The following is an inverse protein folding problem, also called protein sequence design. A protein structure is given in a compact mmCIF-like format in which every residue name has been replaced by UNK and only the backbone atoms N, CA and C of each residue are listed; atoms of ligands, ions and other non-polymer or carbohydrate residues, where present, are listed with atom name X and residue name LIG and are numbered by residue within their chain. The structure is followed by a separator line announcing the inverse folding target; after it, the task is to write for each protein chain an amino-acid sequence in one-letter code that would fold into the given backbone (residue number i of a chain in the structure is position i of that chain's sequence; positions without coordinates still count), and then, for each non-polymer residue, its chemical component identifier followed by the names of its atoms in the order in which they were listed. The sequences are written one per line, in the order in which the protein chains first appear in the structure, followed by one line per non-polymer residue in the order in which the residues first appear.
data_IF_282923809133
#
_entry.id   IF_282923809133
#
_cell.length_a   1.000
_cell.length_b   1.000
_cell.length_c   1.000
_cell.angle_alpha   90.00
_cell.angle_beta   90.00
_cell.angle_gamma   90.00
#
_symmetry.space_group_name_H-M   'P 1'
#
loop_
_entity.id
_entity.type
_entity.pdbx_description
1 polymer ?
#
# COMPACT_ATOMS: atom_id res chain seq x y z
N UNK A 1 20.38 8.85 -7.05
CA UNK A 1 19.48 7.94 -7.80
C UNK A 1 17.65 7.87 -8.18
N UNK A 2 17.18 7.16 -9.29
CA UNK A 2 15.96 7.22 -9.61
C UNK A 2 14.85 5.81 -9.52
N UNK A 3 14.11 6.34 -9.83
CA UNK A 3 13.41 4.86 -10.10
C UNK A 3 13.31 4.33 -11.14
N UNK A 4 13.23 3.19 -11.60
CA UNK A 4 13.51 2.89 -13.22
C UNK A 4 12.72 3.05 -14.46
N UNK A 5 12.99 3.38 -15.33
CA UNK A 5 12.56 3.84 -16.47
C UNK A 5 11.58 2.77 -17.02
N UNK A 6 10.22 2.70 -17.38
CA UNK A 6 9.45 1.38 -17.56
C UNK A 6 8.49 2.03 -18.41
N UNK A 7 7.89 1.60 -19.65
CA UNK A 7 7.00 2.14 -20.32
C UNK A 7 5.47 0.84 -19.86
N UNK A 8 4.38 1.39 -21.00
CA UNK A 8 3.24 0.78 -20.44
C UNK A 8 3.49 -0.13 -20.62
N UNK A 9 3.06 -1.27 -19.29
CA UNK A 9 2.86 -2.42 -19.11
C UNK A 9 1.52 -2.81 -18.58
N UNK A 10 1.28 -4.36 -18.37
CA UNK A 10 -0.04 -4.73 -17.67
C UNK A 10 1.10 -5.58 -15.81
N UNK A 11 1.00 -4.73 -15.06
CA UNK A 11 1.45 -5.47 -14.03
C UNK A 11 1.08 -6.64 -12.87
N UNK A 12 -0.61 -6.49 -13.26
CA UNK A 12 -1.20 -7.65 -12.88
C UNK A 12 -0.49 -8.84 -13.08
N UNK A 13 -0.35 -9.25 -14.69
CA UNK A 13 0.11 -10.52 -15.32
C UNK A 13 1.86 -10.45 -15.42
N UNK A 14 2.48 -9.52 -15.30
CA UNK A 14 4.21 -9.47 -15.48
C UNK A 14 4.68 -10.71 -14.12
N UNK A 15 5.57 -11.34 -14.53
CA UNK A 15 6.30 -12.85 -13.57
C UNK A 15 7.18 -11.90 -12.71
N UNK A 16 7.96 -10.91 -13.24
CA UNK A 16 9.19 -10.50 -12.64
C UNK A 16 8.14 -9.45 -11.58
N UNK A 17 7.19 -9.02 -11.56
CA UNK A 17 7.25 -8.47 -10.23
C UNK A 17 5.65 -9.27 -9.53
N UNK A 18 6.19 -9.99 -8.57
CA UNK A 18 5.42 -11.10 -7.53
C UNK A 18 4.84 -10.18 -7.00
N UNK A 19 3.74 -10.80 -6.17
CA UNK A 19 2.91 -10.94 -5.16
C UNK A 19 3.76 -11.00 -3.90
N UNK A 20 4.11 -10.78 -2.91
CA UNK A 20 5.15 -11.12 -1.97
C UNK A 20 4.21 -10.21 -0.24
N UNK A 21 4.43 -11.00 0.39
CA UNK A 21 4.11 -10.80 2.11
C UNK A 21 4.56 -9.08 1.95
N UNK A 22 3.75 -8.85 2.79
CA UNK A 22 4.63 -7.29 3.20
C UNK A 22 5.24 -7.70 4.80
N UNK A 23 6.80 -7.37 4.94
CA UNK A 23 7.23 -7.28 6.07
C UNK A 23 6.53 -6.51 7.09
N UNK A 24 6.47 -7.61 8.20
CA UNK A 24 5.48 -6.95 9.42
C UNK A 24 4.08 -6.84 9.60
N UNK A 25 3.40 -7.29 8.54
CA UNK A 25 2.24 -7.13 8.08
C UNK A 25 1.29 -7.94 8.85
N UNK A 26 0.21 -7.98 9.01
CA UNK A 26 -0.56 -9.59 9.36
C UNK A 26 -0.55 -10.06 7.90
N UNK A 27 -0.41 -11.90 8.02
CA UNK A 27 -1.02 -12.59 7.43
C UNK A 27 -2.25 -12.24 6.26
N UNK A 28 -2.55 -12.32 5.28
CA UNK A 28 -3.05 -12.09 3.94
C UNK A 28 -3.02 -10.67 3.66
N UNK A 29 -1.80 -10.00 3.65
CA UNK A 29 -1.57 -8.57 3.12
C UNK A 29 -0.35 -8.67 1.93
N UNK A 30 -0.38 -9.27 0.95
CA UNK A 30 0.59 -8.41 0.27
C UNK A 30 0.93 -7.30 -1.04
N UNK A 31 2.31 -7.12 -1.13
CA UNK A 31 2.43 -6.12 -1.97
C UNK A 31 2.84 -6.71 -3.16
N UNK A 32 3.04 -5.66 -4.58
CA UNK A 32 3.19 -6.39 -5.91
C UNK A 32 3.95 -4.70 -5.95
N UNK A 33 5.75 -5.00 -5.77
CA UNK A 33 5.89 -3.50 -5.94
C UNK A 33 6.34 -3.18 -7.66
N UNK A 34 6.11 -2.14 -8.00
CA UNK A 34 6.68 -1.65 -9.87
C UNK A 34 7.58 -0.89 -9.44
N UNK A 35 7.42 -0.53 -8.90
CA UNK A 35 8.80 0.61 -9.05
C UNK A 35 9.32 1.19 -7.86
N UNK A 36 10.36 0.96 -7.45
CA UNK A 36 11.38 1.23 -6.41
C UNK A 36 13.11 2.11 -6.24
N UNK A 37 13.11 3.25 -5.42
CA UNK A 37 14.33 3.75 -5.27
C UNK A 37 15.25 4.33 -4.09
N UNK A 38 16.39 3.12 -3.81
CA UNK A 38 16.80 2.15 -4.82
C UNK A 38 16.64 0.92 -4.41
N UNK A 39 16.97 -0.14 -5.76
CA UNK A 39 16.13 -1.32 -5.61
C UNK A 39 16.56 -2.44 -4.32
N UNK A 40 17.53 -2.19 -3.50
CA UNK A 40 17.64 -2.95 -2.43
C UNK A 40 18.48 -1.69 -1.51
N UNK A 41 18.23 -2.17 -0.24
CA UNK A 41 18.26 -1.39 1.14
C UNK A 41 17.02 -0.22 1.13
N UNK A 42 17.40 0.28 2.25
CA UNK A 42 16.61 1.58 2.47
C UNK A 42 16.69 2.06 1.55
N UNK A 43 15.09 2.37 0.74
CA UNK A 43 14.67 3.15 -0.17
C UNK A 43 14.24 4.50 0.22
N UNK A 44 13.96 5.46 -1.37
CA UNK A 44 13.52 6.77 -1.13
C UNK A 44 12.07 7.08 -1.38
N UNK A 45 11.71 6.13 -2.68
CA UNK A 45 10.57 6.06 -3.53
C UNK A 45 10.16 4.55 -3.80
N UNK A 46 8.91 4.38 -3.23
CA UNK A 46 8.59 3.04 -3.89
C UNK A 46 7.15 3.29 -4.26
N UNK A 47 6.69 2.53 -5.44
CA UNK A 47 5.00 2.69 -5.68
C UNK A 47 4.82 1.22 -5.95
N UNK A 48 3.77 0.44 -5.29
CA UNK A 48 3.25 -0.38 -5.29
C UNK A 48 1.46 -0.59 -5.35
N UNK A 49 1.06 -2.18 -5.44
CA UNK A 49 -0.38 -2.42 -5.47
C UNK A 49 0.27 -3.14 -3.99
N UNK A 50 -1.19 -3.07 -3.32
CA UNK A 50 -1.12 -3.53 -1.94
C UNK A 50 -2.22 -4.47 -2.42
N UNK A 51 -2.57 -5.83 -1.72
CA UNK A 51 -3.84 -6.40 -1.61
C UNK A 51 -4.23 -7.24 -0.25
N UNK A 52 -5.11 -6.77 0.07
CA UNK A 52 -5.72 -7.21 1.11
C UNK A 52 -6.63 -8.88 1.07
N UNK A 53 -6.77 -9.78 1.67
CA UNK A 53 -7.33 -10.66 1.61
C UNK A 53 -8.99 -10.56 2.22
N UNK A 54 -9.89 -11.51 1.52
CA UNK A 54 -11.04 -10.87 2.57
C UNK A 54 -11.00 -11.52 4.11
N UNK A 55 -11.60 -10.32 5.21
CA UNK A 55 -11.72 -11.27 6.46
C UNK A 55 -10.23 -10.84 7.23
N UNK A 56 -9.39 -9.79 6.64
CA UNK A 56 -7.91 -9.16 6.98
C UNK A 56 -8.30 -8.07 8.24
N UNK A 57 -7.84 -8.76 9.36
CA UNK A 57 -7.69 -7.01 10.12
C UNK A 57 -6.46 -7.10 10.96
N UNK A 58 -5.95 -5.98 11.11
CA UNK A 58 -5.03 -5.41 11.60
C UNK A 58 -5.45 -4.78 13.15
N UNK A 59 -4.37 -4.96 14.00
CA UNK A 59 -4.44 -4.69 15.41
C UNK A 59 -3.97 -3.39 15.76
N UNK A 60 -3.20 -2.71 15.12
CA UNK A 60 -1.99 -1.46 15.19
C UNK A 60 -2.43 -0.91 14.59
N UNK A 61 -2.10 0.60 15.24
CA UNK A 61 -2.53 1.80 14.80
C UNK A 61 -0.64 1.94 13.96
N UNK A 62 -0.96 2.06 12.26
CA UNK A 62 -0.12 2.52 11.70
C UNK A 62 0.40 4.24 11.67
N UNK A 63 1.90 3.98 11.96
CA UNK A 63 2.64 5.52 11.86
C UNK A 63 3.81 5.67 10.86
N UNK A 64 3.66 6.06 9.70
CA UNK A 64 4.99 6.06 8.52
C UNK A 64 5.78 7.52 8.95
N UNK A 65 6.84 7.57 8.72
CA UNK A 65 7.88 8.36 8.59
C UNK A 65 8.06 9.05 7.05
N UNK A 66 7.28 8.08 6.33
CA UNK A 66 7.23 8.95 4.86
C UNK A 66 5.88 9.08 4.62
N UNK A 67 5.88 10.08 2.97
CA UNK A 67 4.65 10.41 2.48
C UNK A 67 4.04 9.51 1.81
N UNK A 68 2.40 8.99 2.13
CA UNK A 68 2.08 8.20 1.74
C UNK A 68 0.80 8.72 0.71
N UNK A 69 1.10 8.26 -0.84
CA UNK A 69 -0.72 8.40 -1.25
C UNK A 69 -1.15 7.01 -1.58
N UNK A 70 -2.48 6.74 -1.70
CA UNK A 70 -3.48 5.79 -1.85
C UNK A 70 -4.77 6.06 -2.29
N UNK A 71 -4.55 5.31 -3.57
CA UNK A 71 -6.05 4.94 -4.40
C UNK A 71 -6.59 3.86 -4.35
N UNK A 72 -7.75 3.83 -3.64
CA UNK A 72 -8.68 2.42 -3.43
C UNK A 72 -8.89 1.51 -4.31
N UNK A 73 -8.65 1.02 -5.38
CA UNK A 73 -8.89 0.56 -6.67
C UNK A 73 -10.25 -0.60 -6.70
N UNK A 74 -10.25 -1.20 -5.23
CA UNK A 74 -10.84 -2.59 -5.20
C UNK A 74 -11.91 -2.43 -3.51
N UNK A 75 -12.66 -2.97 -3.28
CA UNK A 75 -13.21 -3.14 -1.97
C UNK A 75 -13.08 -2.45 -1.20
N UNK A 76 -13.44 -1.99 0.56
CA UNK A 76 -13.54 -1.44 1.29
C UNK A 76 -12.52 -1.68 2.35
N UNK A 77 -12.44 -0.45 2.96
CA UNK A 77 -10.98 -0.46 4.03
C UNK A 77 -12.29 0.26 5.37
N UNK A 78 -12.17 -0.32 6.29
CA UNK A 78 -12.78 0.26 7.75
C UNK A 78 -11.75 0.23 8.78
N UNK A 79 -11.41 1.88 8.57
CA UNK A 79 -10.28 2.60 9.45
C UNK A 79 -10.81 2.33 10.90
N UNK A 80 -10.68 1.54 12.00
CA UNK A 80 -12.05 1.48 12.71
C UNK A 80 -11.64 2.13 14.14
N UNK A 81 -10.16 2.60 14.06
CA UNK A 81 -9.40 4.20 14.57
C UNK A 81 -10.05 5.06 14.76
N UNK A 82 -10.95 5.53 13.01
CA UNK A 82 -11.38 6.78 13.16
C UNK A 82 -12.84 6.45 13.22
N UNK A 83 -13.18 5.33 12.80
CA UNK A 83 -14.67 4.91 12.73
C UNK A 83 -14.77 5.34 11.18
N UNK A 84 -14.38 5.09 10.30
CA UNK A 84 -14.67 5.97 8.98
C UNK A 84 -14.40 4.34 7.98
N UNK A 85 -15.28 4.50 6.84
CA UNK A 85 -15.16 3.61 5.99
C UNK A 85 -14.87 4.05 4.64
N UNK A 86 -13.51 3.16 3.92
CA UNK A 86 -13.27 3.77 2.95
C UNK A 86 -13.26 2.81 1.64
N UNK A 87 -13.82 3.46 0.51
CA UNK A 87 -14.26 2.36 -0.47
C UNK A 87 -13.42 3.00 -1.77
N UNK A 88 -13.91 2.00 -2.77
CA UNK A 88 -13.32 1.93 -4.09
C UNK A 88 -13.67 3.42 -4.73
N UNK A 89 -12.15 4.20 -5.00
CA UNK A 89 -12.15 5.15 -5.89
C UNK A 89 -12.02 6.34 -4.78
N UNK A 90 -12.09 6.03 -3.19
CA UNK A 90 -11.60 7.23 -2.95
C UNK A 90 -9.53 6.94 -2.82
N UNK A 91 -9.38 8.52 -2.43
CA UNK A 91 -7.55 8.74 -2.57
C UNK A 91 -7.55 9.70 -1.46
N UNK A 92 -6.52 8.61 -0.64
CA UNK A 92 -6.00 9.70 0.59
C UNK A 92 -4.21 10.27 0.25
N UNK A 93 -3.68 11.01 0.86
CA UNK A 93 -2.56 11.59 0.98
C UNK A 93 -2.27 11.79 2.68
N UNK A 94 -1.29 11.48 3.07
CA UNK A 94 -0.46 11.29 3.92
C UNK A 94 0.58 11.71 4.27
N UNK A 95 0.91 12.64 5.58
CA UNK A 95 1.79 12.68 5.84
C UNK A 95 2.94 12.47 6.25
N UNK A 96 4.37 12.15 7.06
CA UNK A 96 4.83 11.20 8.23
C UNK A 96 4.22 11.81 9.20
N UNK A 97 4.05 10.56 10.13
CA UNK A 97 3.58 11.16 11.68
C UNK A 97 1.91 10.95 11.48
N UNK A 98 1.22 10.93 10.75
CA UNK A 98 -0.06 10.48 10.54
C UNK A 98 -0.43 9.00 10.67
N UNK A 99 -1.48 9.46 11.96
CA UNK A 99 -1.88 8.17 12.26
C UNK A 99 -3.44 7.28 11.14
N UNK A 100 -3.21 6.26 11.70
CA UNK A 100 -4.15 5.68 10.48
C UNK A 100 -4.46 3.47 11.10
N UNK A 101 -5.21 3.84 11.09
CA UNK A 101 -5.71 2.10 11.36
C UNK A 101 -6.40 2.21 13.19
N UNK A 102 -6.11 1.26 13.49
CA UNK A 102 -6.41 -0.70 12.58
C UNK A 102 -7.69 -0.79 12.02
N UNK A 103 -7.43 -1.43 11.25
CA UNK A 103 -8.32 -1.45 9.84
C UNK A 103 -9.29 -3.51 9.92
N UNK A 104 -10.37 -3.22 9.25
CA UNK A 104 -10.80 -4.74 8.69
C UNK A 104 -11.47 -4.23 7.35
N UNK A 105 -11.10 -5.53 7.01
CA UNK A 105 -11.13 -5.95 5.31
C UNK A 105 -12.23 -6.65 5.11
N UNK A 106 -13.42 -6.46 5.37
CA UNK A 106 -14.22 -7.91 5.71
C UNK A 106 -14.51 -8.26 4.12
N UNK A 107 -14.14 -8.41 2.93
CA UNK A 107 -14.69 -8.51 1.74
C UNK A 107 -13.14 -8.45 0.57
N UNK A 108 -12.12 -8.07 1.40
CA UNK A 108 -10.59 -8.10 0.82
C UNK A 108 -10.99 -6.63 0.59
N UNK A 109 -9.74 -6.28 -0.66
CA UNK A 109 -9.55 -4.77 -0.69
C UNK A 109 -8.00 -4.65 -1.71
N UNK A 110 -7.58 -3.76 -2.96
CA UNK A 110 -6.70 -3.36 -3.43
C UNK A 110 -6.47 -2.31 -3.69
N UNK A 111 -5.54 -1.74 -3.61
CA UNK A 111 -5.18 -0.54 -3.40
C UNK A 111 -3.99 0.07 -4.32
N UNK A 112 -3.62 1.27 -4.94
CA UNK A 112 -2.27 1.70 -5.84
C UNK A 112 -1.95 2.37 -4.77
N UNK A 113 -0.43 2.77 -4.26
CA UNK A 113 0.07 3.53 -3.23
C UNK A 113 1.76 3.62 -3.97
N UNK A 114 2.35 4.90 -3.61
CA UNK A 114 2.93 5.49 -3.81
C UNK A 114 3.58 6.11 -2.10
N UNK A 115 4.65 5.83 -2.33
CA UNK A 115 5.70 6.50 -0.83
C UNK A 115 6.93 6.48 -1.18
N UNK A 116 6.94 7.54 -0.39
CA UNK A 116 8.36 8.83 -0.53
C UNK A 116 8.97 9.91 0.89
N UNK A 117 10.09 10.12 0.50
CA UNK A 117 10.44 10.10 1.20
C UNK A 117 10.39 11.99 0.75
N UNK A 118 10.59 13.39 1.55
CA UNK A 118 10.64 14.82 1.14
C UNK A 118 11.91 14.81 1.46
N UNK A 119 13.42 14.55 1.02
CA UNK A 119 14.20 14.94 1.06
C UNK A 119 14.80 14.23 2.67
#
# INVERSE_FOLDING_TARGET
MAKPELEFFDPIVVASMPWVPVPGYPEGIHEKILAIDPPTGPWRHKTRFLRFQPGVETKETFVHDYWEEVYLIEGILIDVGKNQTFKAGMYCCRPPGMKHGPYKIPFGAMAYEVHYYLK
#
